data_IF_989004286266
#
_entry.id   IF_989004286266
#
_cell.length_a   1.000
_cell.length_b   1.000
_cell.length_c   1.000
_cell.angle_alpha   90.00
_cell.angle_beta   90.00
_cell.angle_gamma   90.00
#
_symmetry.space_group_name_H-M   'P 1'
#
loop_
_entity.id
_entity.type
_entity.pdbx_description
1 polymer ?
#
# COMPACT_ATOMS: atom_id res chain seq x y z
N UNK A 1 -16.20 6.77 5.19
CA UNK A 1 -14.90 6.57 4.47
C UNK A 1 -14.32 6.72 6.13
N UNK A 2 -13.55 5.96 6.27
CA UNK A 2 -12.20 6.05 7.24
C UNK A 2 -10.65 6.38 6.59
N UNK A 3 -9.82 6.74 7.04
CA UNK A 3 -8.75 7.45 6.54
C UNK A 3 -7.68 7.64 7.50
N UNK A 4 -6.79 6.56 7.27
CA UNK A 4 -5.29 6.56 7.80
C UNK A 4 -4.24 7.40 7.33
N UNK A 5 -3.66 8.71 7.71
CA UNK A 5 -2.22 8.60 7.40
C UNK A 5 -0.93 7.86 7.98
N UNK A 6 -0.04 7.50 7.19
CA UNK A 6 0.77 6.64 7.70
C UNK A 6 2.25 6.77 7.59
N UNK A 7 3.10 7.77 8.09
CA UNK A 7 4.54 7.43 7.63
C UNK A 7 5.11 6.53 7.77
N UNK A 8 5.84 5.81 6.61
CA UNK A 8 6.31 4.69 6.46
C UNK A 8 7.94 4.99 6.80
N UNK A 9 8.71 3.58 6.80
CA UNK A 9 9.99 3.61 7.61
C UNK A 9 10.40 4.47 8.36
N UNK A 10 9.48 4.85 9.48
CA UNK A 10 9.76 6.00 10.21
C UNK A 10 9.33 5.39 11.66
N UNK A 11 9.92 5.95 12.96
CA UNK A 11 8.71 5.70 14.24
C UNK A 11 8.70 7.02 14.51
N UNK A 12 9.64 7.88 14.16
CA UNK A 12 9.21 9.60 14.28
C UNK A 12 8.13 9.82 13.26
N UNK A 13 7.30 10.66 13.87
CA UNK A 13 6.35 11.78 12.96
C UNK A 13 6.59 12.79 12.26
N UNK A 14 6.44 12.76 10.89
CA UNK A 14 6.71 13.86 9.94
C UNK A 14 8.09 13.14 9.18
N UNK A 15 8.38 12.34 9.67
CA UNK A 15 9.64 11.33 8.69
C UNK A 15 9.07 10.22 8.36
N UNK A 16 10.04 9.46 7.36
CA UNK A 16 9.78 8.77 6.60
C UNK A 16 9.44 9.24 5.51
N UNK A 17 8.26 7.91 4.81
CA UNK A 17 7.44 8.77 3.40
C UNK A 17 5.82 8.32 4.11
N UNK A 18 4.81 9.42 3.85
CA UNK A 18 3.92 9.51 4.31
C UNK A 18 2.63 8.64 3.22
N UNK A 19 1.67 7.97 3.57
CA UNK A 19 0.79 7.76 2.68
C UNK A 19 -0.64 7.50 3.18
N UNK A 20 -1.49 7.94 2.33
CA UNK A 20 -2.94 7.87 3.07
C UNK A 20 -3.00 6.54 2.70
N UNK A 21 -4.03 5.38 3.29
CA UNK A 21 -4.84 4.51 3.99
C UNK A 21 -6.26 4.43 4.04
N UNK A 22 -7.29 3.96 3.06
CA UNK A 22 -8.56 3.75 3.13
C UNK A 22 -8.49 2.23 2.96
N UNK A 23 -9.31 1.32 3.91
CA UNK A 23 -9.71 0.21 3.96
C UNK A 23 -10.96 0.11 3.54
N UNK A 24 -11.59 -0.46 2.85
CA UNK A 24 -12.80 -1.11 3.05
C UNK A 24 -13.39 -2.50 2.77
N UNK A 25 -14.85 -2.96 2.92
CA UNK A 25 -15.15 -4.29 2.24
C UNK A 25 -15.47 -3.66 0.55
N UNK A 26 -16.14 -2.74 -0.17
CA UNK A 26 -15.98 -2.63 -1.48
C UNK A 26 -14.75 -1.15 -1.77
N UNK A 27 -14.47 -1.40 -3.31
CA UNK A 27 -13.83 -0.63 -4.15
C UNK A 27 -15.22 0.76 -4.31
N UNK A 28 -14.32 2.36 -3.95
CA UNK A 28 -14.99 2.99 -4.61
C UNK A 28 -14.89 2.69 -5.98
N UNK A 29 -15.48 3.33 -6.95
CA UNK A 29 -15.21 3.75 -8.39
C UNK A 29 -13.96 4.29 -8.54
N UNK A 30 -12.69 4.15 -9.59
CA UNK A 30 -11.71 4.28 -10.23
C UNK A 30 -11.46 5.94 -10.03
N UNK A 31 -12.37 6.68 -10.29
CA UNK A 31 -12.61 8.11 -10.67
C UNK A 31 -12.85 8.90 -9.40
N UNK A 32 -13.46 8.72 -8.12
CA UNK A 32 -13.61 8.79 -6.73
C UNK A 32 -12.27 7.97 -6.06
N UNK A 33 -11.03 7.43 -6.40
CA UNK A 33 -9.82 7.20 -5.72
C UNK A 33 -9.45 7.63 -6.38
N UNK A 34 -9.22 8.47 -7.52
CA UNK A 34 -8.00 9.34 -8.17
C UNK A 34 -8.49 10.79 -7.65
N UNK A 35 -10.05 11.09 -7.39
CA UNK A 35 -10.09 12.36 -7.04
C UNK A 35 -9.96 12.49 -5.74
N UNK A 36 -10.18 11.18 -4.84
CA UNK A 36 -9.47 11.25 -3.25
C UNK A 36 -8.07 11.75 -2.88
N UNK A 37 -7.35 10.83 -3.95
CA UNK A 37 -6.27 10.96 -4.40
C UNK A 37 -5.08 12.15 -4.44
N UNK A 38 -5.77 12.65 -5.29
CA UNK A 38 -5.89 14.05 -5.73
C UNK A 38 -5.79 15.38 -4.31
N UNK A 39 -7.19 15.12 -4.00
CA UNK A 39 -7.24 16.34 -2.63
C UNK A 39 -6.53 15.74 -1.67
N UNK A 40 -6.19 14.49 -1.32
CA UNK A 40 -4.84 14.25 -0.41
C UNK A 40 -3.64 14.61 -0.53
N UNK A 41 -3.55 14.71 -1.95
CA UNK A 41 -2.19 15.45 -2.10
C UNK A 41 -0.83 14.74 -1.61
N UNK A 42 -0.92 13.31 -1.21
CA UNK A 42 0.20 12.51 -1.02
C UNK A 42 1.09 12.32 -2.08
N UNK A 43 2.16 11.66 -1.55
CA UNK A 43 2.91 10.61 -2.67
C UNK A 43 2.04 9.48 -3.12
N UNK A 44 1.06 9.14 -2.46
CA UNK A 44 0.76 8.24 -2.88
C UNK A 44 -0.26 7.85 -1.80
N UNK A 45 -1.79 7.46 -2.24
CA UNK A 45 -3.23 6.90 -1.24
C UNK A 45 -3.37 5.63 -2.13
N UNK A 46 -3.46 4.97 -1.22
CA UNK A 46 -3.87 3.21 -1.11
C UNK A 46 -5.02 3.13 -0.50
N UNK A 47 -5.81 2.57 -1.68
CA UNK A 47 -6.97 1.88 -1.56
C UNK A 47 -6.84 -0.01 -0.99
N UNK A 48 -7.71 -0.32 0.31
CA UNK A 48 -7.27 -2.07 0.29
C UNK A 48 -8.87 -2.53 0.79
N UNK A 49 -9.23 -3.48 -0.03
CA UNK A 49 -10.31 -4.34 -0.05
C UNK A 49 -10.31 -5.56 0.70
N UNK A 50 -11.37 -5.55 1.76
CA UNK A 50 -11.00 -6.67 2.69
C UNK A 50 -11.48 -8.21 2.03
N UNK A 51 -11.25 -9.00 1.73
CA UNK A 51 -11.76 -10.05 1.44
C UNK A 51 -11.75 -10.94 2.76
N UNK A 52 -11.17 -11.35 3.36
CA UNK A 52 -11.16 -12.12 4.88
C UNK A 52 -9.53 -11.66 5.52
N UNK A 53 -9.95 -12.33 6.76
CA UNK A 53 -9.05 -11.95 7.91
C UNK A 53 -7.22 -11.84 7.35
N UNK A 54 -7.13 -12.61 6.21
CA UNK A 54 -5.75 -12.74 5.64
C UNK A 54 -5.68 -12.74 4.35
N UNK A 55 -6.63 -11.89 3.83
CA UNK A 55 -6.71 -11.75 2.02
C UNK A 55 -7.31 -10.54 2.06
N UNK A 56 -6.48 -9.68 0.93
CA UNK A 56 -6.97 -8.29 0.83
C UNK A 56 -6.60 -8.13 -0.83
N UNK A 57 -7.42 -7.44 -1.01
CA UNK A 57 -6.76 -6.27 -2.58
C UNK A 57 -6.04 -5.27 -2.32
N UNK A 58 -5.71 -4.77 -3.31
CA UNK A 58 -4.76 -3.21 -3.11
C UNK A 58 -4.27 -2.43 -4.72
N UNK A 59 -4.74 -1.24 -4.40
CA UNK A 59 -4.64 -0.06 -5.33
C UNK A 59 -4.03 0.86 -4.95
N UNK A 60 -3.51 1.87 -5.36
CA UNK A 60 -2.68 2.95 -5.00
C UNK A 60 -2.27 3.70 -6.42
N UNK A 61 -3.16 5.03 -5.86
CA UNK A 61 -3.12 5.76 -6.67
C UNK A 61 -2.28 7.47 -6.31
N UNK A 62 -1.81 7.98 -7.41
CA UNK A 62 -0.71 9.24 -6.94
C UNK A 62 -1.75 10.34 -7.19
N UNK A 63 -1.91 11.31 -7.20
CA UNK A 63 -2.76 12.65 -7.28
C UNK A 63 -2.72 12.55 -8.62
N UNK A 64 -2.43 12.32 -9.53
CA UNK A 64 -2.55 12.35 -11.42
C UNK A 64 -2.73 10.78 -11.53
N UNK A 65 -2.77 9.67 -11.33
CA UNK A 65 -2.89 8.43 -11.76
C UNK A 65 -2.69 7.00 -10.48
N UNK A 66 -3.20 6.42 -11.30
CA UNK A 66 -3.24 4.91 -10.60
C UNK A 66 -1.46 4.33 -11.17
N UNK A 67 -1.07 3.21 -9.92
CA UNK A 67 0.04 2.99 -10.31
C UNK A 67 0.20 1.09 -9.94
N UNK A 68 0.80 1.01 -10.68
CA UNK A 68 0.79 -0.39 -10.36
C UNK A 68 1.43 -1.11 -9.83
N UNK A 69 2.42 -0.67 -8.76
CA UNK A 69 2.97 -1.05 -7.38
C UNK A 69 3.46 0.63 -6.69
N UNK A 70 3.55 0.66 -4.95
CA UNK A 70 4.28 1.20 -4.28
C UNK A 70 4.41 0.70 -3.33
N UNK A 71 6.31 0.11 -3.16
CA UNK A 71 6.36 -0.04 -1.51
C UNK A 71 6.15 0.16 -0.41
N UNK A 72 5.87 1.36 -0.02
CA UNK A 72 5.74 2.29 1.23
C UNK A 72 4.36 2.17 1.62
N UNK A 73 3.80 2.76 0.75
CA UNK A 73 2.13 2.94 0.82
C UNK A 73 1.44 1.04 1.10
N UNK A 74 2.04 -0.08 0.51
CA UNK A 74 2.01 -1.38 1.14
C UNK A 74 2.52 -1.66 2.31
N UNK A 75 3.26 -1.13 2.61
CA UNK A 75 3.64 -1.47 4.19
C UNK A 75 3.09 -0.14 5.09
N UNK A 76 2.65 0.69 4.78
CA UNK A 76 1.28 1.40 5.64
C UNK A 76 0.39 0.87 5.82
N UNK A 77 -0.37 0.21 4.57
CA UNK A 77 -1.82 -0.63 4.38
C UNK A 77 -1.57 -1.47 5.52
N UNK A 78 0.34 -2.59 5.45
CA UNK A 78 -0.07 -3.60 6.11
C UNK A 78 -0.28 -3.27 8.12
N UNK A 79 0.45 -1.92 7.99
CA UNK A 79 0.64 -1.48 9.44
C UNK A 79 -0.95 -1.04 10.43
N UNK A 80 -1.82 -0.22 9.42
CA UNK A 80 -3.52 -0.51 9.40
C UNK A 80 -4.02 -1.46 10.22
N UNK A 81 -3.50 -2.33 9.02
CA UNK A 81 -4.16 -3.81 9.11
C UNK A 81 -4.40 -4.72 10.05
N UNK A 82 -2.83 -4.50 10.63
CA UNK A 82 -2.11 -5.27 11.65
C UNK A 82 -2.27 -4.92 13.10
N UNK A 83 -2.90 -3.43 13.13
CA UNK A 83 -2.99 -2.73 13.83
C UNK A 83 -4.69 -2.96 14.35
N UNK A 84 -5.80 -2.69 13.07
CA UNK A 84 -6.77 -2.58 13.54
C UNK A 84 -7.61 -3.72 12.99
N UNK A 85 -7.59 -4.43 11.74
CA UNK A 85 -8.38 -5.36 11.20
C UNK A 85 -8.50 -6.99 11.40
N UNK A 86 -7.09 -7.34 12.04
CA UNK A 86 -6.72 -8.97 12.29
C UNK A 86 -5.76 -8.75 13.17
N UNK A 87 -5.53 -9.91 13.74
CA UNK A 87 -5.06 -10.57 14.33
C UNK A 87 -3.51 -11.51 14.62
N UNK A 88 -4.02 -11.49 12.93
CA UNK A 88 -2.80 -12.65 11.95
C UNK A 88 -1.78 -11.96 11.74
N UNK A 89 -0.44 -12.54 11.74
CA UNK A 89 0.73 -12.18 11.45
C UNK A 89 1.24 -12.45 10.19
N UNK A 90 0.86 -12.07 9.37
CA UNK A 90 0.94 -12.85 7.64
C UNK A 90 -0.34 -11.98 7.18
N UNK A 91 -0.13 -11.11 5.90
CA UNK A 91 -1.28 -10.63 4.81
C UNK A 91 -0.92 -11.48 3.76
N UNK A 92 -1.78 -11.24 2.60
CA UNK A 92 -1.54 -11.70 1.64
C UNK A 92 -2.23 -10.25 0.55
N UNK A 93 -1.76 -9.95 0.03
CA UNK A 93 -2.25 -8.57 -0.88
C UNK A 93 -2.34 -9.51 -2.53
N UNK A 94 -3.82 -9.22 -3.17
CA UNK A 94 -3.64 -9.72 -4.48
C UNK A 94 -3.74 -8.38 -4.85
N UNK A 95 -2.48 -8.53 -5.61
CA UNK A 95 -2.25 -7.45 -6.21
C UNK A 95 -2.66 -7.21 -8.19
N UNK A 96 -3.60 -6.57 -8.69
CA UNK A 96 -3.54 -6.56 -9.72
C UNK A 96 -2.71 -6.33 -11.21
N UNK A 97 -2.22 -7.55 -11.87
CA UNK A 97 -1.18 -8.05 -12.66
C UNK A 97 0.46 -8.35 -12.03
N UNK A 98 0.78 -8.57 -10.80
CA UNK A 98 1.41 -8.50 -10.22
C UNK A 98 1.58 -9.88 -9.70
N UNK A 99 0.24 -10.55 -9.22
CA UNK A 99 0.17 -11.68 -8.27
C UNK A 99 -0.15 -10.95 -6.78
N UNK A 100 0.47 -12.39 -6.10
CA UNK A 100 0.64 -11.83 -4.25
C UNK A 100 1.71 -11.26 -3.74
N UNK A 101 1.44 -10.40 -3.15
CA UNK A 101 2.63 -10.30 -1.83
C UNK A 101 2.33 -10.71 -1.20
N UNK A 102 2.87 -11.25 -0.39
CA UNK A 102 3.16 -11.84 1.27
C UNK A 102 3.95 -10.99 1.85
N UNK A 103 2.96 -10.47 3.60
CA UNK A 103 3.70 -9.21 3.98
C UNK A 103 3.72 -10.08 5.48
N UNK A 104 4.80 -9.75 6.33
CA UNK A 104 4.81 -10.76 7.83
C UNK A 104 4.87 -9.23 8.69
N UNK A 105 4.18 -9.48 9.71
CA UNK A 105 4.49 -8.90 11.05
C UNK A 105 5.36 -9.50 12.36
N UNK A 106 6.70 -9.26 12.18
CA UNK A 106 7.53 -10.08 13.28
C UNK A 106 7.63 -9.93 14.57
N UNK A 107 7.87 -10.12 15.38
CA UNK A 107 7.52 -10.31 17.03
C UNK A 107 8.27 -8.94 17.55
N UNK A 108 9.04 -8.57 16.95
CA UNK A 108 9.38 -6.64 17.22
C UNK A 108 8.58 -5.63 16.89
N UNK A 109 7.66 -6.23 16.29
CA UNK A 109 6.82 -5.58 15.42
C UNK A 109 6.69 -4.51 14.53
N UNK A 110 7.62 -4.99 13.69
CA UNK A 110 8.47 -4.61 12.29
C UNK A 110 7.98 -5.53 11.13
N UNK A 111 7.66 -5.14 9.71
CA UNK A 111 6.80 -5.63 9.19
C UNK A 111 8.17 -5.84 7.82
N UNK A 112 7.73 -6.91 7.45
CA UNK A 112 8.83 -7.63 6.23
C UNK A 112 7.73 -8.03 4.82
N UNK A 113 8.19 -7.95 3.76
CA UNK A 113 7.62 -7.79 2.60
C UNK A 113 8.09 -8.27 1.68
N UNK A 114 7.49 -9.11 0.74
CA UNK A 114 8.20 -10.17 -0.10
C UNK A 114 7.71 -9.13 -1.70
N UNK A 115 8.54 -8.93 -2.45
CA UNK A 115 8.32 -8.31 -3.33
C UNK A 115 8.76 -9.29 -4.66
N UNK A 116 8.29 -9.51 -6.24
CA UNK A 116 8.82 -10.37 -6.97
C UNK A 116 10.46 -9.68 -7.47
N UNK A 117 11.27 -10.08 -8.32
CA UNK A 117 12.61 -9.81 -8.17
C UNK A 117 12.35 -9.21 -9.77
N UNK A 118 12.10 -8.32 -9.63
CA UNK A 118 12.61 -7.42 -11.08
C UNK A 118 13.77 -7.27 -11.42
N UNK A 119 14.23 -7.85 -12.06
CA UNK A 119 16.17 -8.09 -13.00
C UNK A 119 15.95 -6.69 -13.67
N UNK A 120 17.20 -6.27 -13.05
CA UNK A 120 17.69 -4.55 -13.67
C UNK A 120 17.71 -5.52 -15.29
N UNK A 121 17.56 -4.59 -16.36
CA UNK A 121 17.98 -4.35 -17.78
C UNK A 121 19.23 -3.40 -17.79
N UNK A 122 19.86 -3.56 -18.59
CA UNK A 122 20.99 -2.17 -18.99
C UNK A 122 20.18 -0.95 -20.11
N UNK A 123 20.36 -0.18 -19.72
CA UNK A 123 19.53 0.84 -20.76
C UNK A 123 20.53 1.63 -20.85
N UNK A 124 20.65 2.08 -22.66
CA UNK A 124 21.87 2.57 -23.34
C UNK A 124 21.27 4.14 -23.41
N UNK A 125 20.13 4.43 -23.32
CA UNK A 125 19.31 5.54 -23.05
C UNK A 125 18.82 6.00 -21.97
N UNK A 126 18.98 7.06 -21.68
CA UNK A 126 18.15 7.18 -19.94
C UNK A 126 17.47 8.55 -20.39
N UNK A 127 16.35 8.53 -19.45
CA UNK A 127 15.39 9.45 -19.81
C UNK A 127 16.27 11.09 -19.50
N UNK A 128 15.60 11.80 -21.02
CA UNK A 128 16.78 13.28 -20.62
C UNK A 128 16.02 13.93 -19.06
#
# INVERSE_FOLDING_TARGET
MKMYQVDAFTKELFRGNPAAVIVGKEWPDADLMQKIALENNLSETAFVKIIDSENYEIRWFTPTVEVDFCGHATLASAFVLFKDFTEKKTLNFHVRNLGLFVVHQDEDGKIRMDFPIRKAQQVEDYPA
#
